data_IF_886635631950
#
_entry.id   IF_886635631950
#
_cell.length_a   1.000
_cell.length_b   1.000
_cell.length_c   1.000
_cell.angle_alpha   90.00
_cell.angle_beta   90.00
_cell.angle_gamma   90.00
#
_symmetry.space_group_name_H-M   'P 1'
#
loop_
_entity.id
_entity.type
_entity.pdbx_description
1 polymer ?
#
# COMPACT_ATOMS: atom_id res chain seq x y z
N UNK A 1 11.20 16.34 20.46
CA UNK A 1 10.87 16.02 20.42
C UNK A 1 11.17 15.72 20.09
N UNK A 2 10.85 15.98 20.42
CA UNK A 2 10.66 15.34 19.56
C UNK A 2 10.75 14.86 19.10
N UNK A 3 10.91 14.83 18.54
CA UNK A 3 10.96 14.49 17.58
C UNK A 3 11.10 13.85 16.34
N UNK A 4 11.34 14.49 16.62
CA UNK A 4 11.83 14.43 15.77
C UNK A 4 12.27 13.99 15.20
N UNK A 5 12.63 13.48 15.22
CA UNK A 5 12.80 12.87 14.56
C UNK A 5 12.27 12.25 14.17
N UNK A 6 12.58 11.98 14.38
CA UNK A 6 12.76 11.12 13.13
C UNK A 6 11.37 10.75 13.15
N UNK A 7 10.45 11.58 13.02
CA UNK A 7 8.51 11.19 13.39
C UNK A 7 8.70 10.09 11.99
N UNK A 8 8.89 10.38 10.85
CA UNK A 8 9.07 9.74 9.29
C UNK A 8 9.39 8.31 9.71
N UNK A 9 10.58 8.36 10.44
CA UNK A 9 11.66 6.90 10.98
C UNK A 9 10.86 6.19 12.12
N UNK A 10 9.77 6.72 12.49
CA UNK A 10 9.25 5.83 13.80
C UNK A 10 7.71 5.46 12.94
N UNK A 11 7.26 5.97 12.00
CA UNK A 11 5.77 5.96 11.51
C UNK A 11 5.73 4.53 11.28
N UNK A 12 4.58 3.94 11.64
CA UNK A 12 4.00 2.53 10.90
C UNK A 12 2.73 2.77 10.67
N UNK A 13 2.40 1.71 9.12
CA UNK A 13 0.65 2.16 9.12
C UNK A 13 0.48 0.48 9.32
N UNK A 14 -0.53 0.29 9.90
CA UNK A 14 -0.86 -1.01 10.82
C UNK A 14 -2.24 -1.55 9.62
N UNK A 15 -2.60 -3.02 9.18
CA UNK A 15 -3.04 -3.18 8.30
C UNK A 15 -3.63 -4.33 8.74
N UNK A 16 -4.58 -4.55 9.97
CA UNK A 16 -4.15 -6.01 10.73
C UNK A 16 -3.47 -6.61 11.46
N UNK A 17 -2.84 -8.05 11.06
CA UNK A 17 -1.77 -8.16 11.64
C UNK A 17 -0.25 -7.69 10.62
N UNK A 18 -0.46 -7.01 9.63
CA UNK A 18 0.75 -6.58 8.84
C UNK A 18 1.13 -4.88 9.44
N UNK A 19 2.18 -4.49 8.77
CA UNK A 19 2.66 -3.61 10.19
C UNK A 19 3.28 -3.34 8.83
N UNK A 20 3.69 -2.20 8.45
CA UNK A 20 4.41 -1.44 6.96
C UNK A 20 5.08 -0.56 7.93
N UNK A 21 6.25 -0.61 7.64
CA UNK A 21 7.58 0.54 8.18
C UNK A 21 8.05 1.58 6.99
N UNK A 22 7.47 2.52 7.49
CA UNK A 22 7.85 3.68 6.46
C UNK A 22 9.60 4.12 5.96
N UNK A 23 10.27 4.35 7.38
CA UNK A 23 11.17 4.25 7.83
C UNK A 23 12.51 3.57 7.24
N UNK A 24 11.92 2.48 6.98
CA UNK A 24 12.94 1.40 6.07
C UNK A 24 12.27 0.92 4.79
N UNK A 25 11.00 0.76 4.57
CA UNK A 25 10.60 0.10 3.38
C UNK A 25 10.07 -1.08 3.71
N UNK A 26 9.96 -1.73 4.49
CA UNK A 26 10.01 -3.27 5.38
C UNK A 26 8.54 -3.54 5.45
N UNK A 27 7.58 -4.58 5.46
CA UNK A 27 6.68 -4.92 5.62
C UNK A 27 7.20 -6.23 6.75
N UNK A 28 6.15 -6.34 8.19
CA UNK A 28 6.08 -7.37 8.70
C UNK A 28 4.84 -8.16 8.33
N UNK A 29 4.90 -9.19 8.01
CA UNK A 29 3.96 -9.91 7.56
C UNK A 29 2.93 -10.44 8.81
N UNK A 30 1.52 -10.65 8.23
CA UNK A 30 0.81 -11.03 9.51
C UNK A 30 1.07 -12.87 9.57
N UNK A 31 1.47 -13.72 9.25
CA UNK A 31 1.99 -14.90 9.85
C UNK A 31 3.62 -15.17 10.14
N UNK A 32 3.88 -13.49 10.06
CA UNK A 32 5.33 -13.35 10.27
C UNK A 32 6.49 -13.59 9.71
N UNK A 33 7.59 -13.05 9.99
CA UNK A 33 8.37 -12.52 8.78
C UNK A 33 8.33 -10.99 7.98
N UNK A 34 9.33 -10.50 7.80
CA UNK A 34 9.40 -9.23 6.72
C UNK A 34 9.92 -9.68 5.47
N UNK A 35 9.13 -8.28 4.34
CA UNK A 35 9.19 -8.13 3.23
C UNK A 35 10.12 -6.82 3.05
N UNK A 36 10.63 -6.76 2.12
CA UNK A 36 10.99 -5.31 1.50
C UNK A 36 10.01 -4.63 0.53
N UNK A 37 9.51 -3.63 0.32
CA UNK A 37 9.21 -2.81 -0.61
C UNK A 37 9.94 -2.71 -2.08
N UNK A 38 9.25 -2.63 -2.93
CA UNK A 38 10.11 -2.24 -4.39
C UNK A 38 9.49 -0.96 -4.15
N UNK A 39 10.32 0.29 -4.89
CA UNK A 39 10.04 1.35 -4.99
C UNK A 39 8.73 1.67 -5.49
N UNK A 40 8.44 0.94 -6.74
CA UNK A 40 6.76 1.18 -7.07
C UNK A 40 5.82 0.71 -5.76
N UNK A 41 6.05 -0.77 -5.14
CA UNK A 41 5.50 -0.84 -4.48
C UNK A 41 4.80 0.44 -3.02
N UNK A 42 6.41 0.84 -2.57
CA UNK A 42 6.43 1.76 -1.75
C UNK A 42 5.74 3.14 -2.26
N UNK A 43 5.76 3.48 -3.45
CA UNK A 43 4.91 4.58 -3.84
C UNK A 43 3.24 4.15 -4.16
N UNK A 44 3.09 3.44 -4.67
CA UNK A 44 1.89 2.77 -4.51
C UNK A 44 1.06 2.85 -3.06
N UNK A 45 1.72 1.75 -2.18
CA UNK A 45 1.22 1.81 -0.78
C UNK A 45 1.10 2.87 -0.23
N UNK A 46 2.14 4.30 -0.17
CA UNK A 46 1.96 5.37 0.29
C UNK A 46 1.04 6.59 -0.47
N UNK A 47 1.02 6.34 -1.13
CA UNK A 47 -0.38 7.36 -2.46
C UNK A 47 -1.96 6.53 -1.63
N UNK A 48 -2.12 5.40 -1.49
CA UNK A 48 -3.25 4.83 -0.79
C UNK A 48 -3.87 5.04 0.69
N UNK A 49 -2.24 4.83 1.52
CA UNK A 49 -2.25 5.39 2.60
C UNK A 49 -2.05 6.90 3.12
N UNK A 50 -2.17 7.50 2.32
CA UNK A 50 -2.29 9.30 2.34
C UNK A 50 -3.90 9.34 1.84
N UNK A 51 -4.69 8.47 1.37
CA UNK A 51 -5.72 8.74 1.10
C UNK A 51 -7.05 7.61 1.49
N UNK A 52 -6.29 7.00 2.83
CA UNK A 52 -6.86 5.64 3.68
C UNK A 52 -8.29 5.55 3.72
N UNK A 53 -9.06 5.40 3.22
CA UNK A 53 -10.71 5.06 3.45
C UNK A 53 -11.42 5.64 1.97
N UNK A 54 -10.59 6.09 1.28
CA UNK A 54 -11.06 6.99 0.05
C UNK A 54 -10.64 6.17 -1.18
N UNK A 55 -11.53 6.10 -2.79
CA UNK A 55 -11.03 5.50 -3.87
C UNK A 55 -9.94 6.25 -3.58
N UNK A 56 -8.65 5.62 -5.09
CA UNK A 56 -7.60 6.42 -5.69
C UNK A 56 -8.03 5.70 -6.56
N UNK A 57 -8.47 6.46 -7.99
CA UNK A 57 -8.97 5.73 -9.12
C UNK A 57 -7.08 5.50 -9.94
N UNK A 58 -7.49 4.43 -10.97
CA UNK A 58 -6.38 4.15 -11.67
C UNK A 58 -5.51 5.00 -12.15
N UNK A 59 -5.94 6.05 -12.62
CA UNK A 59 -5.32 6.91 -12.97
C UNK A 59 -4.07 7.07 -12.16
N UNK A 60 -4.80 7.85 -10.81
CA UNK A 60 -3.91 8.79 -10.15
C UNK A 60 -2.93 7.85 -9.06
N UNK A 61 -3.33 6.50 -9.46
CA UNK A 61 -2.43 5.34 -8.86
C UNK A 61 -0.89 5.40 -10.10
N UNK A 62 -1.64 5.32 -11.37
CA UNK A 62 -0.34 5.10 -11.88
C UNK A 62 0.44 6.91 -12.39
N UNK A 63 -0.13 7.94 -12.45
CA UNK A 63 0.67 8.83 -11.74
C UNK A 63 1.64 8.91 -11.18
N UNK A 64 1.22 8.38 -9.68
CA UNK A 64 1.98 8.25 -9.23
C UNK A 64 3.52 7.28 -8.98
N UNK A 65 3.21 6.19 -9.59
CA UNK A 65 4.22 5.44 -10.09
C UNK A 65 5.19 5.10 -11.13
N UNK A 66 4.26 6.39 -12.05
CA UNK A 66 5.38 6.49 -13.47
C UNK A 66 4.95 7.75 -14.07
N UNK A 67 6.13 8.05 -14.72
CA UNK A 67 5.94 9.48 -15.60
C UNK A 67 5.60 9.50 -16.33
N UNK A 68 4.80 10.36 -17.59
CA UNK A 68 4.50 10.50 -18.75
C UNK A 68 3.13 9.68 -19.11
N UNK A 69 3.09 9.08 -20.39
CA UNK A 69 1.80 8.70 -21.02
C UNK A 69 1.58 7.96 -20.06
N UNK A 70 0.21 7.14 -19.96
CA UNK A 70 -0.15 6.00 -18.78
C UNK A 70 -0.57 4.56 -20.01
N UNK A 71 -0.65 4.69 -21.29
CA UNK A 71 -0.82 3.91 -21.87
C UNK A 71 0.05 2.75 -21.69
N UNK A 72 -0.90 1.45 -21.22
CA UNK A 72 -0.87 -0.20 -21.17
C UNK A 72 -0.63 0.49 -19.46
N UNK A 73 -0.10 1.18 -18.70
CA UNK A 73 0.23 0.64 -17.12
C UNK A 73 -0.70 0.25 -16.47
N UNK A 74 -1.76 -0.27 -16.64
CA UNK A 74 -2.99 -0.60 -15.90
C UNK A 74 -2.53 -2.22 -15.77
N UNK A 75 -1.94 -2.72 -16.82
CA UNK A 75 -1.67 -4.62 -16.12
C UNK A 75 -0.48 -4.42 -15.38
N UNK A 76 0.56 -3.25 -15.69
CA UNK A 76 1.56 -3.43 -14.37
C UNK A 76 1.18 -2.90 -13.25
N UNK A 77 0.10 -2.33 -13.03
CA UNK A 77 -0.38 -1.75 -11.52
C UNK A 77 -0.73 -2.90 -10.90
N UNK A 78 -1.54 -3.64 -11.87
CA UNK A 78 -1.97 -5.16 -11.20
C UNK A 78 -0.76 -5.96 -10.70
N UNK A 79 -0.10 -6.02 -11.36
CA UNK A 79 1.25 -7.02 -10.64
C UNK A 79 1.35 -6.19 -9.78
N UNK A 80 1.55 -4.98 -9.49
CA UNK A 80 2.25 -4.17 -8.20
C UNK A 80 1.12 -4.26 -6.85
N UNK A 81 0.41 -4.33 -7.33
CA UNK A 81 -1.15 -4.60 -6.41
C UNK A 81 -0.88 -6.04 -5.83
N UNK A 82 -0.89 -7.04 -6.68
CA UNK A 82 -1.26 -8.15 -6.02
C UNK A 82 0.22 -8.75 -5.35
N UNK A 83 1.48 -8.25 -5.65
CA UNK A 83 2.60 -7.96 -4.42
C UNK A 83 2.22 -7.67 -3.55
N UNK A 84 1.39 -6.37 -3.50
CA UNK A 84 1.11 -6.11 -2.47
C UNK A 84 0.78 -6.60 -1.38
N UNK A 85 -0.39 -7.24 -1.71
CA UNK A 85 -1.45 -7.84 -1.05
C UNK A 85 -0.76 -9.52 -0.77
N UNK A 86 0.19 -9.80 -1.43
CA UNK A 86 0.95 -10.95 -1.12
C UNK A 86 1.97 -10.74 0.46
N UNK A 87 1.94 -9.27 0.58
CA UNK A 87 2.74 -9.14 1.57
C UNK A 87 1.99 -8.40 3.34
N UNK A 88 0.66 -7.90 2.34
CA UNK A 88 0.00 -6.96 3.32
C UNK A 88 -1.16 -7.98 4.09
N UNK A 89 -1.65 -9.17 3.11
CA UNK A 89 -2.76 -9.78 3.46
C UNK A 89 -2.37 -11.26 4.02
N UNK A 90 -3.35 -11.53 4.97
CA UNK A 90 -3.55 -12.85 5.20
C UNK A 90 -4.19 -14.10 3.88
N UNK A 91 -4.69 -13.40 3.64
CA UNK A 91 -4.79 -14.24 2.37
C UNK A 91 -5.57 -13.32 0.91
N UNK A 92 -3.94 -13.50 0.42
CA UNK A 92 -4.09 -12.45 -0.78
C UNK A 92 -4.71 -12.65 -2.13
N UNK A 93 -5.92 -13.91 -1.91
CA UNK A 93 -6.80 -14.17 -2.80
C UNK A 93 -7.88 -13.38 -2.28
N UNK A 94 -8.01 -12.91 -1.09
CA UNK A 94 -9.82 -12.85 -0.19
C UNK A 94 -9.03 -10.64 0.62
N UNK A 95 -8.64 -10.43 -0.09
CA UNK A 95 -7.96 -8.87 0.75
C UNK A 95 -9.28 -8.10 1.19
N UNK A 96 -8.53 -7.74 2.32
CA UNK A 96 -9.65 -7.34 3.59
C UNK A 96 -9.07 -5.79 3.52
N UNK A 97 -7.84 -4.94 3.38
CA UNK A 97 -7.27 -3.74 3.57
C UNK A 97 -7.03 -3.41 1.88
N UNK A 98 -6.57 -4.24 1.21
CA UNK A 98 -5.78 -3.62 0.05
C UNK A 98 -7.11 -4.11 -1.08
N UNK A 99 -8.56 -2.78 -1.07
CA UNK A 99 -9.33 -3.26 -1.67
C UNK A 99 -9.95 -2.87 -2.95
N UNK A 100 -10.23 -3.44 -4.05
CA UNK A 100 -10.76 -3.20 -5.24
C UNK A 100 -11.91 -2.51 -5.64
N UNK A 101 -11.87 -1.25 -6.07
CA UNK A 101 -13.17 -0.81 -6.47
C UNK A 101 -13.50 -1.03 -7.46
N UNK A 102 -14.22 -2.13 -8.28
CA UNK A 102 -14.61 -2.20 -9.28
C UNK A 102 -14.80 -0.95 -10.21
N UNK A 103 -14.41 -1.62 -11.64
CA UNK A 103 -14.47 0.17 -11.99
C UNK A 103 -13.88 1.69 -11.95
N UNK A 104 -13.12 1.86 -11.13
CA UNK A 104 -13.05 2.75 -10.26
C UNK A 104 -11.01 2.87 -9.96
N UNK A 105 -10.85 1.97 -9.25
CA UNK A 105 -9.39 2.14 -8.86
C UNK A 105 -9.55 1.31 -7.74
N UNK A 106 -8.90 1.68 -6.89
CA UNK A 106 -8.39 0.78 -5.08
C UNK A 106 -8.50 1.60 -4.31
N UNK A 107 -8.62 0.95 -2.83
CA UNK A 107 -8.81 1.46 -1.67
C UNK A 107 -8.21 0.67 -0.84
N UNK A 108 -7.66 1.75 0.43
CA UNK A 108 -6.95 0.75 1.23
C UNK A 108 -7.93 1.24 2.37
N UNK A 109 -8.52 0.22 3.24
CA UNK A 109 -9.64 -0.16 4.29
C UNK A 109 -9.16 0.51 5.39
N UNK A 110 -9.95 1.54 5.85
CA UNK A 110 -9.87 1.94 7.40
C UNK A 110 -9.31 0.91 8.34
N UNK A 111 -8.77 1.80 9.31
CA UNK A 111 -8.19 0.71 10.66
C UNK A 111 -9.14 0.35 11.12
N UNK A 112 -9.66 -0.39 11.55
CA UNK A 112 -10.61 -0.98 12.45
C UNK A 112 -10.84 -0.39 13.67
N UNK A 113 -11.45 -0.60 14.07
CA UNK A 113 -11.78 0.28 15.85
C UNK A 113 -12.24 -1.47 16.71
N UNK A 114 -11.02 -1.45 17.83
CA UNK A 114 -11.39 -2.22 18.36
C UNK A 114 -12.75 -2.56 19.21
#
# INVERSE_FOLDING_TARGET
LRRVYGAGAGEVLRLGAAEVHWGTGTVRRPGGGEAALTAKEYALLKKLAANRGNIVTIDALCQALWEGPMVGYENTLMVHIRRLREKLETDPSHPQYLLTVRGLGYRLAQEERP
#
